data_IF_405434136689
#
_entry.id   IF_405434136689
#
_cell.length_a   1.000
_cell.length_b   1.000
_cell.length_c   1.000
_cell.angle_alpha   90.00
_cell.angle_beta   90.00
_cell.angle_gamma   90.00
#
_symmetry.space_group_name_H-M   'P 1'
#
loop_
_entity.id
_entity.type
_entity.pdbx_description
1 polymer ?
#
# COMPACT_ATOMS: atom_id res chain seq x y z
N UNK A 1 19.78 12.53 -8.56
CA UNK A 1 18.91 12.64 -8.03
C UNK A 1 18.68 13.40 -6.86
N UNK A 2 18.30 14.20 -6.80
CA UNK A 2 17.82 14.79 -5.58
C UNK A 2 18.47 14.46 -4.23
N UNK A 3 19.09 15.05 -2.97
CA UNK A 3 19.50 14.38 -2.04
C UNK A 3 18.50 14.19 -1.45
N UNK A 4 17.00 14.40 -1.00
CA UNK A 4 16.28 14.68 -0.69
C UNK A 4 15.29 13.58 -0.98
N UNK A 5 15.17 13.26 -2.56
CA UNK A 5 14.74 11.88 -3.38
C UNK A 5 15.64 10.73 -2.57
N UNK A 6 16.89 10.91 -2.25
CA UNK A 6 17.64 9.34 -1.71
C UNK A 6 17.46 9.28 0.19
N UNK A 7 17.09 10.22 0.40
CA UNK A 7 16.37 9.98 1.56
C UNK A 7 15.62 9.56 1.73
N UNK A 8 14.51 9.37 0.84
CA UNK A 8 13.19 9.10 0.94
C UNK A 8 12.87 7.41 0.61
N UNK A 9 13.98 7.08 -0.30
CA UNK A 9 14.12 5.87 -0.98
C UNK A 9 14.60 5.09 0.05
N UNK A 10 15.43 5.20 0.74
CA UNK A 10 16.37 5.03 1.67
C UNK A 10 15.19 5.08 3.30
N UNK A 11 14.57 5.54 3.39
CA UNK A 11 13.64 5.68 4.68
C UNK A 11 11.84 5.11 4.49
N UNK A 12 11.81 5.22 2.82
CA UNK A 12 10.59 3.99 2.49
C UNK A 12 11.42 2.22 2.73
N UNK A 13 12.01 2.26 1.96
CA UNK A 13 13.21 0.70 2.26
C UNK A 13 12.73 0.29 4.03
N UNK A 14 13.59 1.35 4.80
CA UNK A 14 13.77 0.95 6.36
C UNK A 14 12.08 1.21 6.86
N UNK A 15 10.79 1.82 6.31
CA UNK A 15 9.85 1.21 6.77
C UNK A 15 8.88 0.09 6.76
N UNK A 16 9.50 -0.27 5.50
CA UNK A 16 8.98 -1.58 5.12
C UNK A 16 9.61 -2.24 5.41
N UNK A 17 10.08 -2.23 6.37
CA UNK A 17 11.09 -3.66 6.47
C UNK A 17 11.38 -3.89 8.10
N UNK A 18 11.33 -2.36 8.90
CA UNK A 18 11.56 -2.18 10.09
C UNK A 18 10.53 -1.86 11.04
N UNK A 19 9.40 -1.07 9.85
CA UNK A 19 8.13 -0.21 10.96
C UNK A 19 8.85 1.30 11.01
N UNK A 20 8.27 2.29 11.06
CA UNK A 20 8.47 4.03 11.17
C UNK A 20 9.39 4.04 12.54
N UNK A 21 9.20 3.34 13.59
CA UNK A 21 9.02 3.38 14.93
C UNK A 21 10.35 3.17 15.23
N UNK A 22 11.04 2.31 14.49
CA UNK A 22 12.66 1.47 14.47
C UNK A 22 13.28 1.84 13.83
N UNK A 23 13.32 2.82 13.03
CA UNK A 23 14.61 3.37 12.21
C UNK A 23 15.37 4.74 12.66
N UNK A 24 16.49 5.22 12.78
CA UNK A 24 16.70 6.40 13.07
C UNK A 24 17.24 7.15 11.96
N UNK A 25 17.93 8.87 12.11
CA UNK A 25 18.32 9.60 11.49
C UNK A 25 19.64 8.82 11.38
N UNK A 26 20.11 8.34 12.18
CA UNK A 26 21.42 7.99 11.94
C UNK A 26 21.34 6.18 10.66
N UNK A 27 20.66 5.61 11.05
CA UNK A 27 20.07 4.23 10.06
C UNK A 27 20.47 5.00 8.36
N UNK A 28 19.80 6.00 8.42
CA UNK A 28 19.50 7.10 6.71
C UNK A 28 20.70 7.54 6.51
N UNK A 29 21.41 8.44 7.51
CA UNK A 29 22.58 8.66 7.75
C UNK A 29 24.02 7.55 7.03
N UNK A 30 23.69 6.68 7.82
CA UNK A 30 24.67 5.23 7.15
C UNK A 30 24.55 5.55 5.97
N UNK A 31 22.76 4.75 5.84
CA UNK A 31 22.93 3.85 4.42
C UNK A 31 22.63 4.83 3.17
N UNK A 32 22.84 6.16 3.17
CA UNK A 32 22.71 7.14 2.15
C UNK A 32 23.96 8.22 1.82
N UNK A 33 24.54 7.98 2.89
CA UNK A 33 26.21 7.90 3.24
C UNK A 33 26.91 9.66 3.05
N UNK A 34 25.05 10.42 3.84
CA UNK A 34 25.62 11.93 4.33
C UNK A 34 25.25 11.92 6.07
N UNK A 35 25.76 13.04 6.41
CA UNK A 35 25.19 13.88 8.26
C UNK A 35 24.21 13.74 8.78
N UNK A 36 23.87 13.54 9.48
CA UNK A 36 22.71 13.91 10.41
C UNK A 36 22.03 15.21 10.07
N UNK A 37 23.00 16.07 9.81
CA UNK A 37 22.55 17.66 10.26
C UNK A 37 22.36 17.67 8.56
N UNK A 38 22.81 17.05 7.35
CA UNK A 38 22.13 17.36 5.91
C UNK A 38 20.69 16.59 6.13
N UNK A 39 20.33 15.24 6.84
CA UNK A 39 18.98 14.60 6.64
C UNK A 39 18.47 15.77 7.98
N UNK A 40 18.70 16.39 8.69
CA UNK A 40 18.08 17.56 9.28
C UNK A 40 17.45 18.84 8.23
N UNK A 41 18.09 19.11 7.74
CA UNK A 41 18.14 20.51 6.65
C UNK A 41 17.10 20.17 5.71
N UNK A 42 17.06 19.00 5.33
CA UNK A 42 15.49 18.28 4.23
C UNK A 42 14.50 17.89 5.23
N UNK A 43 14.58 17.68 6.11
CA UNK A 43 13.12 16.83 6.83
C UNK A 43 13.87 17.14 8.37
N UNK A 44 13.11 18.60 9.04
CA UNK A 44 13.59 18.67 10.40
C UNK A 44 12.87 17.86 11.14
N UNK A 45 12.16 17.53 11.39
CA UNK A 45 11.74 16.50 11.99
C UNK A 45 11.28 14.75 11.31
N UNK A 46 11.85 13.54 12.25
CA UNK A 46 11.27 12.64 11.76
C UNK A 46 10.02 12.32 11.36
N UNK A 47 9.21 13.43 12.00
CA UNK A 47 7.78 13.02 11.64
C UNK A 47 7.62 13.64 10.06
N UNK A 48 8.19 15.14 9.97
CA UNK A 48 8.18 15.37 8.73
C UNK A 48 8.14 14.12 7.24
N UNK A 49 9.45 13.80 7.72
CA UNK A 49 9.83 12.18 6.75
C UNK A 49 8.75 11.28 6.33
N UNK A 50 7.93 11.25 7.83
CA UNK A 50 6.97 10.59 7.83
C UNK A 50 5.30 10.78 6.56
N UNK A 51 5.12 12.02 7.35
CA UNK A 51 4.32 12.89 6.37
C UNK A 51 4.45 12.43 5.20
N UNK A 52 6.26 13.36 4.56
CA UNK A 52 6.00 13.18 3.20
C UNK A 52 6.41 11.67 2.23
N UNK A 53 6.42 10.27 3.07
CA UNK A 53 6.37 9.42 2.60
C UNK A 53 4.70 9.08 2.73
N UNK A 54 4.20 9.38 3.59
CA UNK A 54 2.27 8.96 3.20
C UNK A 54 2.29 9.69 1.86
N UNK A 55 2.61 10.96 1.17
CA UNK A 55 2.01 11.55 0.23
C UNK A 55 3.02 10.99 -0.71
N UNK A 56 4.08 10.63 -0.72
CA UNK A 56 4.85 9.77 -1.67
C UNK A 56 3.57 8.41 -1.85
N UNK A 57 3.64 7.87 -0.99
CA UNK A 57 2.78 6.70 -1.77
C UNK A 57 1.18 6.69 -1.69
N UNK A 58 0.58 7.87 -1.33
CA UNK A 58 -0.39 8.13 -1.89
C UNK A 58 -0.31 8.45 -3.25
N UNK A 59 0.30 9.67 -3.82
CA UNK A 59 0.65 9.77 -5.34
C UNK A 59 1.13 8.42 -6.14
N UNK A 60 2.25 7.82 -5.33
CA UNK A 60 2.21 6.17 -6.21
C UNK A 60 1.23 5.40 -5.95
N UNK A 61 -0.21 5.45 -5.39
CA UNK A 61 -1.28 5.06 -5.54
C UNK A 61 -1.71 5.02 -6.28
N UNK A 62 -2.09 6.26 -6.38
CA UNK A 62 -3.22 6.97 -6.83
C UNK A 62 -2.55 7.11 -8.85
N UNK A 63 -1.34 7.10 -9.30
CA UNK A 63 -0.45 7.08 -10.63
C UNK A 63 -0.67 5.47 -10.99
N UNK A 64 -0.68 4.94 -10.32
CA UNK A 64 -0.83 3.62 -10.49
C UNK A 64 -2.29 2.81 -10.56
N UNK A 65 -3.31 3.33 -9.99
CA UNK A 65 -4.34 2.86 -9.95
C UNK A 65 -5.52 3.72 -11.14
N UNK A 66 -4.97 4.82 -11.53
CA UNK A 66 -5.18 5.29 -13.03
C UNK A 66 -4.59 4.79 -13.97
N UNK A 67 -3.17 4.28 -13.82
CA UNK A 67 -2.91 3.24 -14.73
C UNK A 67 -3.13 2.07 -15.25
N UNK A 68 -3.65 1.76 -14.08
CA UNK A 68 -4.44 0.29 -14.16
C UNK A 68 -5.46 0.65 -14.76
N UNK A 69 -6.63 1.16 -14.66
CA UNK A 69 -7.30 2.14 -15.21
C UNK A 69 -7.89 2.02 -16.49
N UNK A 70 -6.95 2.89 -16.91
CA UNK A 70 -6.62 3.07 -18.58
C UNK A 70 -6.05 2.11 -19.47
N UNK A 71 -5.37 0.64 -19.00
CA UNK A 71 -4.99 -0.39 -19.41
C UNK A 71 -5.86 -1.15 -19.81
N UNK A 72 -6.62 -1.33 -18.25
CA UNK A 72 -7.93 -2.61 -18.96
C UNK A 72 -9.44 -1.94 -18.74
N UNK A 73 -9.82 -2.01 -19.39
CA UNK A 73 -11.28 -1.61 -20.16
C UNK A 73 -12.45 -2.62 -18.87
N UNK A 74 -12.19 -3.45 -18.80
CA UNK A 74 -13.24 -4.61 -17.84
C UNK A 74 -12.68 -4.30 -16.55
N UNK A 75 -13.70 -4.26 -15.65
CA UNK A 75 -13.77 -4.25 -14.28
C UNK A 75 -13.09 -5.33 -14.03
N UNK A 76 -13.38 -6.65 -14.18
CA UNK A 76 -12.48 -7.95 -13.59
C UNK A 76 -10.44 -7.21 -13.53
N UNK A 77 -10.28 -7.14 -15.36
CA UNK A 77 -8.95 -7.22 -15.42
C UNK A 77 -8.07 -5.91 -15.15
N UNK A 78 -9.35 -4.69 -14.59
CA UNK A 78 -8.85 -3.56 -13.65
C UNK A 78 -8.64 -4.67 -11.97
N UNK A 79 -9.47 -5.09 -11.61
CA UNK A 79 -9.22 -5.54 -10.02
C UNK A 79 -7.88 -6.39 -9.96
N UNK A 80 -7.86 -7.75 -11.53
CA UNK A 80 -6.62 -8.40 -11.74
C UNK A 80 -5.26 -7.20 -11.51
N UNK A 81 -5.63 -6.35 -12.11
CA UNK A 81 -4.36 -5.34 -12.60
C UNK A 81 -3.93 -4.58 -10.86
N UNK A 82 -4.81 -4.61 -10.01
CA UNK A 82 -4.78 -4.08 -8.68
C UNK A 82 -5.13 -4.69 -7.97
N UNK A 83 -4.39 -6.29 -8.28
CA UNK A 83 -3.80 -7.36 -7.44
C UNK A 83 -2.31 -7.80 -7.80
N UNK A 84 -2.30 -7.39 -8.83
CA UNK A 84 -1.25 -7.72 -9.57
C UNK A 84 -0.40 -6.65 -8.96
N UNK A 85 -0.57 -5.17 -8.83
CA UNK A 85 0.49 -4.25 -8.62
C UNK A 85 0.10 -4.32 -6.71
N UNK A 86 -0.04 -4.94 -6.18
CA UNK A 86 -0.04 -5.49 -4.92
C UNK A 86 1.07 -6.48 -4.24
N UNK A 87 0.79 -7.45 -5.43
CA UNK A 87 1.50 -8.94 -5.58
C UNK A 87 3.00 -8.48 -5.64
N UNK A 88 3.69 -7.16 -6.34
CA UNK A 88 4.89 -6.76 -6.12
C UNK A 88 4.92 -6.58 -4.74
N UNK A 89 4.49 -5.63 -3.76
CA UNK A 89 4.77 -6.04 -2.79
C UNK A 89 5.17 -7.36 -1.58
N UNK A 90 4.35 -8.26 -1.78
CA UNK A 90 5.03 -9.54 -1.57
C UNK A 90 6.22 -9.87 -1.83
N UNK A 91 6.16 -9.91 -2.91
CA UNK A 91 7.64 -10.73 -3.84
C UNK A 91 8.41 -11.04 -3.37
N UNK A 92 9.28 -9.36 -2.45
CA UNK A 92 10.43 -9.75 -1.96
C UNK A 92 10.73 -10.34 -0.62
N UNK A 93 9.36 -10.60 -0.04
CA UNK A 93 9.19 -11.75 1.18
C UNK A 93 9.61 -11.38 2.51
N UNK A 94 10.09 -9.80 2.38
CA UNK A 94 10.66 -8.66 3.31
C UNK A 94 9.91 -7.10 3.78
N UNK A 95 9.09 -7.32 2.59
CA UNK A 95 7.99 -5.87 2.87
C UNK A 95 6.94 -6.47 3.11
N UNK A 96 6.72 -5.29 4.07
CA UNK A 96 4.85 -4.78 4.10
C UNK A 96 4.09 -3.78 3.39
N UNK A 97 3.47 -3.79 2.78
CA UNK A 97 2.69 -2.80 2.62
C UNK A 97 2.59 -1.25 3.23
N UNK A 98 3.03 -0.31 2.72
CA UNK A 98 3.42 1.01 3.69
C UNK A 98 2.16 1.39 4.28
N UNK A 99 1.17 1.37 4.15
CA UNK A 99 -0.15 1.83 4.67
C UNK A 99 -0.65 0.52 6.04
N UNK A 100 -0.22 -0.95 5.46
CA UNK A 100 -0.35 -1.82 6.71
C UNK A 100 0.71 -1.87 8.00
N UNK A 101 2.04 -1.09 7.92
CA UNK A 101 3.27 -0.43 8.94
C UNK A 101 2.13 0.88 9.56
N UNK A 102 1.74 1.54 9.02
CA UNK A 102 1.39 3.40 9.52
C UNK A 102 0.58 2.99 10.37
N UNK A 103 -0.59 1.95 9.80
CA UNK A 103 -1.90 1.60 10.49
C UNK A 103 -1.69 0.73 11.95
N UNK A 104 -0.97 0.02 12.05
CA UNK A 104 -0.51 -0.89 13.23
C UNK A 104 0.33 0.16 14.03
N UNK A 105 1.15 1.14 13.56
CA UNK A 105 1.67 2.09 14.07
C UNK A 105 0.87 3.05 14.84
N UNK A 106 -0.74 3.26 14.24
CA UNK A 106 -1.54 4.53 14.39
C UNK A 106 -1.71 5.38 15.52
N UNK A 107 -1.31 4.42 16.82
CA UNK A 107 -1.08 5.07 18.15
C UNK A 107 0.12 5.81 18.50
N UNK A 108 1.35 5.63 17.92
CA UNK A 108 2.52 6.03 17.94
C UNK A 108 2.77 7.06 16.78
N UNK A 109 2.69 7.05 15.75
CA UNK A 109 2.31 8.25 14.63
C UNK A 109 2.21 9.80 15.14
N UNK A 110 3.06 10.78 14.33
CA UNK A 110 1.98 11.89 14.32
C UNK A 110 0.73 12.34 13.37
N UNK A 111 -0.21 13.14 13.95
CA UNK A 111 -1.09 13.12 13.34
C UNK A 111 -0.87 13.36 11.98
N UNK A 112 -0.19 14.35 11.52
CA UNK A 112 -0.16 13.92 9.92
C UNK A 112 0.03 13.54 8.84
N UNK A 113 1.12 11.71 9.44
CA UNK A 113 0.53 10.81 9.17
C UNK A 113 -0.42 10.08 9.22
N UNK A 114 -1.41 9.94 10.47
CA UNK A 114 -2.45 9.74 10.26
C UNK A 114 -3.21 9.70 9.07
N UNK A 115 -3.81 11.39 8.76
CA UNK A 115 -4.21 11.60 8.10
C UNK A 115 -3.37 11.60 6.47
N UNK A 116 -2.38 11.46 6.40
CA UNK A 116 -1.68 11.21 5.31
C UNK A 116 -2.02 9.60 4.93
N UNK A 117 -2.50 8.55 5.94
CA UNK A 117 -2.38 7.37 5.94
C UNK A 117 -3.99 7.01 5.67
N UNK A 118 -5.02 7.89 5.85
CA UNK A 118 -6.02 7.86 5.92
C UNK A 118 -6.73 8.20 4.42
N UNK A 119 -6.37 9.43 3.77
CA UNK A 119 -6.27 9.72 2.32
C UNK A 119 -6.10 8.93 1.40
N UNK A 120 -4.80 7.74 1.84
CA UNK A 120 -4.20 6.96 1.62
C UNK A 120 -5.21 5.88 0.91
N UNK A 121 -5.62 5.27 2.58
CA UNK A 121 -6.79 4.11 2.62
C UNK A 121 -8.39 4.50 1.91
N UNK A 122 -8.55 5.80 1.59
CA UNK A 122 -9.82 6.28 1.22
C UNK A 122 -9.82 6.25 -0.65
N UNK A 123 -8.42 6.65 -1.10
CA UNK A 123 -8.12 6.44 -2.31
C UNK A 123 -8.39 5.05 -2.66
N UNK A 124 -7.86 4.27 -1.70
CA UNK A 124 -7.75 2.62 -2.10
C UNK A 124 -9.36 1.90 -2.09
N UNK A 125 -10.00 2.32 -0.94
CA UNK A 125 -11.03 1.64 -0.84
C UNK A 125 -12.13 2.39 -1.94
N UNK A 126 -11.69 4.00 -2.25
CA UNK A 126 -13.04 4.45 -3.06
C UNK A 126 -12.69 3.97 -4.36
N UNK A 127 -11.69 3.53 -4.75
CA UNK A 127 -11.56 3.17 -6.34
C UNK A 127 -11.31 1.37 -6.80
N UNK A 128 -11.15 0.97 -5.35
CA UNK A 128 -12.28 -0.61 -5.60
C UNK A 128 -13.57 -0.94 -5.31
N UNK A 129 -14.15 0.46 -4.84
CA UNK A 129 -16.03 0.51 -4.90
C UNK A 129 -15.97 0.64 -6.33
N UNK A 130 -15.70 1.64 -7.02
CA UNK A 130 -16.05 2.20 -8.41
C UNK A 130 -15.53 0.41 -9.34
N UNK A 131 -14.49 -0.15 -8.61
CA UNK A 131 -14.33 -1.34 -9.80
C UNK A 131 -15.45 -2.29 -9.40
N UNK A 132 -15.19 -2.70 -8.28
CA UNK A 132 -16.71 -3.66 -7.59
C UNK A 132 -17.70 -3.48 -8.07
N UNK A 133 -18.56 -1.99 -8.10
CA UNK A 133 -19.71 -1.49 -8.62
C UNK A 133 -19.96 -1.89 -10.24
N UNK A 134 -18.88 -1.28 -11.17
CA UNK A 134 -18.65 -1.91 -12.33
C UNK A 134 -18.94 -2.95 -12.77
N UNK A 135 -18.02 -4.03 -12.19
CA UNK A 135 -17.85 -5.66 -12.23
C UNK A 135 -19.00 -6.54 -11.77
N UNK A 136 -20.05 -5.73 -11.28
CA UNK A 136 -21.36 -6.25 -10.57
C UNK A 136 -22.44 -5.72 -11.70
N UNK A 137 -22.31 -4.41 -11.98
CA UNK A 137 -23.05 -4.17 -13.29
C UNK A 137 -22.74 -4.82 -14.66
N UNK A 138 -22.02 -4.97 -15.00
CA UNK A 138 -21.60 -5.76 -16.07
C UNK A 138 -21.73 -7.42 -15.82
N UNK A 139 -22.05 -7.65 -14.75
CA UNK A 139 -21.91 -9.45 -14.36
C UNK A 139 -20.61 -10.20 -14.29
N UNK A 140 -19.36 -9.60 -14.10
CA UNK A 140 -18.26 -10.05 -14.33
C UNK A 140 -17.89 -10.40 -12.38
N UNK A 141 -18.35 -9.92 -11.98
CA UNK A 141 -18.46 -10.42 -10.77
C UNK A 141 -19.68 -10.57 -9.65
N UNK A 142 -19.80 -10.91 -8.55
CA UNK A 142 -20.66 -11.32 -7.75
C UNK A 142 -20.38 -11.44 -6.47
N UNK A 143 -20.67 -10.87 -5.07
CA UNK A 143 -20.24 -10.76 -4.04
C UNK A 143 -22.37 -10.37 -2.93
N UNK A 144 -21.87 -10.31 -1.94
CA UNK A 144 -22.62 -9.98 -0.97
C UNK A 144 -22.44 -8.29 -0.32
N UNK A 145 -23.91 -8.21 -0.24
CA UNK A 145 -23.48 -6.50 0.57
C UNK A 145 -23.27 -5.55 -0.66
N UNK A 146 -22.99 -4.73 0.11
CA UNK A 146 -22.77 -3.23 -1.19
C UNK A 146 -20.93 -3.24 -1.44
N UNK A 147 -20.82 -2.87 -2.87
CA UNK A 147 -19.60 -2.49 -3.03
C UNK A 147 -18.26 -1.97 -2.35
N UNK A 148 -18.75 -1.38 -1.48
CA UNK A 148 -18.03 -0.47 -0.58
C UNK A 148 -17.68 -1.48 0.78
N UNK A 149 -18.69 -2.28 0.64
CA UNK A 149 -18.21 -3.74 1.95
C UNK A 149 -17.39 -4.53 1.80
N UNK A 150 -17.54 -4.89 0.01
CA UNK A 150 -16.97 -5.84 -0.23
C UNK A 150 -15.34 -5.13 -0.47
N UNK A 151 -14.70 -3.64 -0.63
CA UNK A 151 -14.03 -3.00 -0.76
C UNK A 151 -12.93 -3.35 0.33
N UNK A 152 -13.80 -3.10 1.58
CA UNK A 152 -13.79 -3.04 2.23
C UNK A 152 -12.62 -4.45 2.78
N UNK A 153 -13.40 -5.35 3.21
CA UNK A 153 -13.42 -6.68 2.82
C UNK A 153 -12.13 -7.32 2.28
N UNK A 154 -11.90 -6.79 1.24
CA UNK A 154 -10.91 -7.26 -0.70
C UNK A 154 -9.56 -6.81 0.30
N UNK A 155 -9.41 -5.24 0.66
CA UNK A 155 -8.40 -4.78 1.25
C UNK A 155 -7.88 -5.03 2.50
N UNK A 156 -8.74 -5.47 3.70
CA UNK A 156 -8.65 -6.47 4.85
C UNK A 156 -7.68 -8.04 4.34
N UNK A 157 -8.26 -8.14 3.51
CA UNK A 157 -7.99 -9.94 3.66
C UNK A 157 -7.16 -9.52 2.43
N UNK A 158 -6.34 -8.78 1.52
CA UNK A 158 -5.28 -8.82 1.10
C UNK A 158 -3.96 -8.24 2.24
N UNK A 159 -4.33 -6.91 3.01
CA UNK A 159 -3.79 -6.50 3.72
C UNK A 159 -3.12 -7.45 5.07
N UNK A 160 -3.71 -8.24 5.26
CA UNK A 160 -3.51 -9.13 6.34
C UNK A 160 -2.80 -10.73 5.53
N UNK A 161 -3.36 -10.72 4.00
CA UNK A 161 -1.94 -12.03 3.54
C UNK A 161 -0.58 -11.51 3.29
N UNK A 162 -0.73 -10.10 3.29
CA UNK A 162 0.62 -9.53 2.73
C UNK A 162 1.72 -9.81 4.47
N UNK A 163 0.69 -9.53 5.33
CA UNK A 163 1.27 -9.69 7.03
C UNK A 163 1.81 -10.95 7.04
N UNK A 164 1.00 -11.60 6.49
CA UNK A 164 1.64 -13.47 6.78
C UNK A 164 2.11 -13.65 5.75
N UNK A 165 2.49 -12.96 4.36
CA UNK A 165 3.21 -13.59 3.42
C UNK A 165 4.72 -12.97 3.91
N UNK A 166 5.23 -11.89 4.93
CA UNK A 166 6.41 -11.69 5.79
C UNK A 166 6.93 -12.57 6.51
N UNK A 167 6.03 -13.38 7.27
CA UNK A 167 6.26 -14.27 8.34
C UNK A 167 5.96 -15.64 8.01
N UNK A 168 5.47 -15.95 6.65
CA UNK A 168 5.77 -17.32 6.46
C UNK A 168 5.52 -17.67 4.59
N UNK A 169 5.87 -16.39 4.10
CA UNK A 169 6.24 -16.43 2.59
C UNK A 169 5.30 -16.14 1.80
N UNK A 170 5.29 -16.26 -0.06
CA UNK A 170 4.52 -15.33 -0.63
C UNK A 170 3.51 -16.40 -1.14
N UNK A 171 3.32 -17.79 -0.79
CA UNK A 171 2.59 -18.50 -0.97
C UNK A 171 1.06 -18.33 -0.55
N UNK A 172 1.06 -17.80 1.27
CA UNK A 172 0.18 -17.38 2.03
C UNK A 172 -0.41 -16.45 1.35
N UNK A 173 -0.04 -15.15 0.59
CA UNK A 173 -0.22 -14.55 -0.32
C UNK A 173 -1.72 -15.00 -1.53
N UNK A 174 -0.47 -15.39 -2.08
CA UNK A 174 -1.38 -16.38 -3.39
C UNK A 174 -2.36 -16.91 -3.56
N UNK A 175 -2.26 -17.65 -1.76
CA UNK A 175 -3.55 -18.59 -1.50
C UNK A 175 -5.03 -17.74 -1.16
N UNK A 176 -4.54 -16.78 -0.13
CA UNK A 176 -5.60 -15.44 0.34
C UNK A 176 -6.40 -14.90 -1.08
N UNK A 177 -5.40 -14.36 -2.11
CA UNK A 177 -5.88 -13.63 -3.25
C UNK A 177 -7.03 -14.87 -4.27
N UNK A 178 -6.11 -16.27 -4.58
CA UNK A 178 -6.88 -17.03 -5.54
C UNK A 178 -8.38 -17.33 -4.76
N UNK A 179 -8.60 -17.17 -3.38
CA UNK A 179 -9.84 -17.61 -2.49
C UNK A 179 -10.81 -16.88 -3.35
N UNK A 180 -10.36 -15.23 -2.62
CA UNK A 180 -10.76 -13.99 -2.87
C UNK A 180 -11.38 -13.85 -4.07
N UNK A 181 -10.70 -14.54 -5.30
CA UNK A 181 -10.95 -14.00 -6.87
C UNK A 181 -11.97 -15.04 -7.06
N UNK A 182 -11.39 -16.17 -6.72
CA UNK A 182 -12.96 -17.62 -6.52
C UNK A 182 -14.18 -17.52 -6.25
N UNK A 183 -14.70 -16.56 -5.31
CA UNK A 183 -15.61 -16.49 -4.41
C UNK A 183 -16.03 -15.20 -5.15
N UNK A 184 -15.73 -14.05 -6.26
CA UNK A 184 -15.81 -13.11 -6.78
C UNK A 184 -16.64 -13.30 -7.52
N UNK A 185 -15.64 -13.84 -9.08
CA UNK A 185 -15.84 -14.14 -9.97
C UNK A 185 -16.84 -15.35 -10.76
N UNK A 186 -17.50 -14.69 -11.31
CA UNK A 186 -18.81 -15.72 -11.90
C UNK A 186 -18.11 -16.21 -12.81
N UNK A 187 -18.60 -17.33 -12.81
CA UNK A 187 -18.39 -18.51 -13.79
C UNK A 187 -19.28 -17.70 -15.23
N UNK A 188 -18.68 -17.11 -16.32
CA UNK A 188 -19.42 -17.54 -17.50
C UNK A 188 -19.47 -19.14 -18.15
#
# INVERSE_FOLDING_TARGET
MERKEQILNVAAELLQTRSFSSFSYQDLSDRVGITKAAIHHHFPAKEDLGAELADRYYTQAKTALEDIARKHPKPWDRFEGYVGFISEIAQPGNKICPPGILQAEHNVISEGMRQGISRLYQLLVGWLTSVLADGRADGTMHFPGTPDEQATLVRAAIQGALQNARAEGPKKFMTAVRQLKAAMKTKA
#
